data_IF_879073580680
#
_entry.id   IF_879073580680
#
_cell.length_a   1.000
_cell.length_b   1.000
_cell.length_c   1.000
_cell.angle_alpha   90.00
_cell.angle_beta   90.00
_cell.angle_gamma   90.00
#
_symmetry.space_group_name_H-M   'P 1'
#
loop_
_entity.id
_entity.type
_entity.pdbx_description
1 polymer ?
#
# COMPACT_ATOMS: atom_id res chain seq x y z
N UNK A 1 -0.23 -23.40 10.34
CA UNK A 1 -1.01 -21.94 10.35
C UNK A 1 -0.92 -21.05 10.74
N UNK A 2 -0.34 -20.26 10.01
CA UNK A 2 0.37 -18.49 10.56
C UNK A 2 -0.67 -17.95 10.58
N UNK A 3 -1.18 -17.47 11.66
CA UNK A 3 -1.75 -16.29 12.13
C UNK A 3 -0.80 -15.45 12.45
N UNK A 4 -0.35 -14.32 11.20
CA UNK A 4 0.79 -13.00 11.29
C UNK A 4 0.08 -12.27 10.44
N UNK A 5 -1.24 -11.46 10.39
CA UNK A 5 -1.09 -9.92 10.63
C UNK A 5 -2.63 -9.25 11.80
N UNK A 6 -2.19 -9.10 12.91
CA UNK A 6 -2.59 -8.93 14.10
C UNK A 6 -3.22 -7.13 14.02
N UNK A 7 -3.43 -6.96 12.80
CA UNK A 7 -3.87 -5.82 12.74
C UNK A 7 -5.08 -5.93 11.67
N UNK A 8 -6.51 -5.53 12.47
CA UNK A 8 -8.32 -5.55 11.40
C UNK A 8 -7.71 -4.75 10.39
N UNK A 9 -7.90 -4.60 9.04
CA UNK A 9 -7.57 -3.97 7.75
C UNK A 9 -8.63 -2.47 8.17
N UNK A 10 -9.50 -2.48 9.19
CA UNK A 10 -10.45 -1.16 9.92
C UNK A 10 -9.60 -0.44 10.89
N UNK A 11 -8.86 -1.17 11.19
CA UNK A 11 -7.91 -0.15 12.43
C UNK A 11 -7.02 0.58 11.80
N UNK A 12 -6.35 0.61 10.60
CA UNK A 12 -5.27 1.65 9.81
C UNK A 12 -5.88 2.83 9.20
N UNK A 13 -5.41 3.77 9.34
CA UNK A 13 -6.38 5.39 9.96
C UNK A 13 -5.86 5.95 8.25
N UNK A 14 -6.49 6.66 7.82
CA UNK A 14 -6.09 7.05 6.25
C UNK A 14 -4.79 7.63 6.31
N UNK A 15 -4.45 8.31 7.25
CA UNK A 15 -3.29 9.01 7.20
C UNK A 15 -1.93 7.98 7.98
N UNK A 16 -2.19 6.81 8.39
CA UNK A 16 -1.50 6.31 9.00
C UNK A 16 -0.43 5.42 7.96
N UNK A 17 0.87 5.47 8.01
CA UNK A 17 1.84 5.12 7.35
C UNK A 17 2.11 3.60 6.95
N UNK A 18 1.53 3.03 6.37
CA UNK A 18 1.61 2.01 6.02
C UNK A 18 3.05 0.98 6.47
N UNK A 19 3.98 1.31 6.34
CA UNK A 19 4.99 0.91 6.81
C UNK A 19 5.87 0.76 8.41
N UNK A 20 4.82 1.87 9.20
CA UNK A 20 4.77 2.03 10.36
C UNK A 20 3.67 0.89 11.11
N UNK A 21 2.39 0.56 10.66
CA UNK A 21 1.53 -0.41 10.96
C UNK A 21 2.01 -1.60 10.35
N UNK A 22 3.00 -1.59 9.64
CA UNK A 22 3.51 -3.13 9.50
C UNK A 22 4.01 -3.99 8.38
N UNK A 23 3.19 -2.66 7.23
CA UNK A 23 3.38 -3.28 6.13
C UNK A 23 4.74 -3.21 5.18
N UNK A 24 5.45 -4.20 5.32
CA UNK A 24 7.10 -4.39 5.16
C UNK A 24 7.46 -4.10 3.55
N UNK A 25 8.66 -4.11 3.33
CA UNK A 25 9.47 -3.01 1.60
C UNK A 25 8.79 -3.74 0.68
N UNK A 26 8.82 -5.58 0.83
CA UNK A 26 8.56 -6.34 -0.21
C UNK A 26 7.41 -6.70 -0.68
N UNK A 27 6.58 -6.60 0.75
CA UNK A 27 5.29 -6.91 0.25
C UNK A 27 4.50 -6.09 -0.24
N UNK A 28 4.81 -4.17 -0.14
CA UNK A 28 4.72 -3.07 -0.89
C UNK A 28 5.15 -3.26 -2.04
N UNK A 29 5.85 -3.76 -2.90
CA UNK A 29 6.64 -3.61 -3.81
C UNK A 29 5.72 -4.55 -4.55
N UNK A 30 5.82 -5.78 -3.99
CA UNK A 30 4.79 -6.89 -4.66
C UNK A 30 3.39 -6.43 -5.17
N UNK A 31 3.02 -5.54 -4.49
CA UNK A 31 1.47 -4.97 -4.39
C UNK A 31 1.64 -3.70 -5.69
N UNK A 32 2.01 -3.07 -5.56
CA UNK A 32 2.29 -2.36 -6.54
C UNK A 32 2.77 -2.78 -7.78
N UNK A 33 3.81 -3.74 -7.99
CA UNK A 33 4.03 -4.76 -8.80
C UNK A 33 3.12 -5.06 -9.64
N UNK A 34 2.05 -6.37 -8.83
CA UNK A 34 0.73 -6.50 -8.88
C UNK A 34 -0.71 -5.83 -10.06
N UNK A 35 -0.12 -4.34 -9.03
CA UNK A 35 -1.31 -3.35 -10.12
C UNK A 35 -0.67 -2.33 -11.52
N UNK A 36 0.50 -2.51 -11.65
CA UNK A 36 1.65 -2.48 -12.49
C UNK A 36 1.27 -3.19 -13.98
N UNK A 37 1.35 -4.31 -13.20
CA UNK A 37 0.76 -5.32 -14.19
C UNK A 37 -0.23 -5.26 -15.13
N UNK A 38 -1.53 -4.93 -14.25
CA UNK A 38 -3.11 -4.76 -14.14
C UNK A 38 -3.48 -3.24 -15.13
N UNK A 39 -2.05 -2.77 -15.31
CA UNK A 39 -2.29 -1.02 -16.34
C UNK A 39 -2.09 -0.30 -15.51
N UNK A 40 -1.90 -0.30 -14.03
CA UNK A 40 -1.28 1.02 -13.24
C UNK A 40 0.00 1.79 -13.79
N UNK A 41 -0.45 2.82 -14.57
CA UNK A 41 0.28 3.79 -15.21
C UNK A 41 1.16 5.01 -14.14
N UNK A 42 1.37 4.58 -13.10
CA UNK A 42 1.89 5.36 -11.88
C UNK A 42 3.01 4.59 -11.61
N UNK A 43 4.06 5.62 -11.54
CA UNK A 43 5.72 5.09 -11.07
C UNK A 43 5.40 4.70 -9.12
N UNK A 44 6.44 3.58 -8.84
CA UNK A 44 6.09 3.18 -7.55
C UNK A 44 7.03 4.00 -6.63
N UNK A 45 7.81 4.55 -7.16
CA UNK A 45 8.21 6.20 -6.42
C UNK A 45 7.28 7.00 -5.96
N UNK A 46 6.21 6.68 -6.28
CA UNK A 46 5.04 7.41 -6.18
C UNK A 46 4.25 7.28 -4.63
N UNK A 47 4.19 5.89 -4.78
CA UNK A 47 3.92 5.15 -3.62
C UNK A 47 4.77 5.42 -2.28
N UNK A 48 5.56 4.96 -2.30
CA UNK A 48 7.05 5.62 -1.75
C UNK A 48 7.37 6.32 -0.56
N UNK A 49 6.71 7.86 -1.83
CA UNK A 49 6.95 8.90 -1.77
C UNK A 49 5.72 9.89 -0.31
N UNK A 50 4.84 8.67 -0.74
CA UNK A 50 3.57 9.18 -0.01
C UNK A 50 3.34 7.89 0.60
N UNK A 51 3.90 7.10 1.91
CA UNK A 51 2.81 5.61 2.36
C UNK A 51 1.62 5.64 2.86
N UNK A 52 0.61 6.44 3.11
CA UNK A 52 -0.63 6.64 3.41
C UNK A 52 -1.49 5.15 2.82
N UNK A 53 -2.38 5.25 3.96
CA UNK A 53 -3.18 4.11 3.22
C UNK A 53 -4.28 5.24 2.01
N UNK A 54 -4.48 6.56 2.27
CA UNK A 54 -5.55 7.56 1.75
C UNK A 54 -4.93 7.99 0.56
N UNK A 55 -3.71 8.21 0.63
CA UNK A 55 -2.69 8.71 -0.44
C UNK A 55 -2.88 7.88 -1.33
N UNK A 56 -2.44 5.92 -1.51
CA UNK A 56 -2.18 5.24 -1.87
C UNK A 56 -3.57 4.76 -2.90
N UNK A 57 -4.58 4.99 -2.18
CA UNK A 57 -6.39 5.09 -2.81
C UNK A 57 -6.42 6.40 -3.62
N UNK A 58 -5.79 7.26 -3.59
CA UNK A 58 -5.83 8.26 -4.19
C UNK A 58 -4.92 8.06 -5.35
N UNK A 59 -4.01 7.40 -5.46
CA UNK A 59 -3.53 7.29 -6.42
C UNK A 59 -3.72 5.77 -7.86
N UNK A 60 -3.67 5.04 -7.03
CA UNK A 60 -4.99 4.37 -7.70
C UNK A 60 -6.39 4.45 -8.47
N UNK A 61 -7.10 5.78 -7.37
CA UNK A 61 -8.63 5.91 -8.04
C UNK A 61 -8.49 7.11 -9.32
N UNK A 62 -6.96 7.49 -9.73
CA UNK A 62 -7.20 8.33 -10.57
C UNK A 62 -6.73 7.89 -11.93
N UNK A 63 -7.07 6.53 -12.17
CA UNK A 63 -7.08 5.92 -13.38
C UNK A 63 -8.24 6.22 -14.20
#
# INVERSE_FOLDING_TARGET
MAGRVGLSPAEIGREDSLFEVGLDSVTAQSLIGSWRRAGLDRHSREFLDSPTLGEWWLLLSKG
#
